data_IF_020402618347
#
_entry.id   IF_020402618347
#
_cell.length_a   1.000
_cell.length_b   1.000
_cell.length_c   1.000
_cell.angle_alpha   90.00
_cell.angle_beta   90.00
_cell.angle_gamma   90.00
#
_symmetry.space_group_name_H-M   'P 1'
#
loop_
_entity.id
_entity.type
_entity.pdbx_description
1 polymer ?
#
# COMPACT_ATOMS: atom_id res chain seq x y z
N UNK A 1 -2.48 14.44 33.94
CA UNK A 1 -1.64 14.29 32.72
C UNK A 1 -1.35 13.28 32.04
N UNK A 2 -1.58 12.37 32.34
CA UNK A 2 -1.12 11.09 31.99
C UNK A 2 -1.34 10.83 30.16
N UNK A 3 -3.36 11.18 30.06
CA UNK A 3 -3.89 11.29 28.66
C UNK A 3 -3.16 12.64 27.72
N UNK A 4 -2.98 13.73 28.69
CA UNK A 4 -2.34 15.11 27.79
C UNK A 4 -1.14 14.74 27.30
N UNK A 5 -0.45 14.06 27.71
CA UNK A 5 1.13 13.91 27.68
C UNK A 5 0.47 12.80 26.50
N UNK A 6 -0.01 11.45 26.42
CA UNK A 6 -0.14 10.57 25.43
C UNK A 6 -1.26 11.33 24.16
N UNK A 7 -1.85 12.52 24.63
CA UNK A 7 -2.25 13.13 23.33
C UNK A 7 -1.45 13.97 22.97
N UNK A 8 -0.62 14.93 23.49
CA UNK A 8 0.95 15.66 22.96
C UNK A 8 1.50 14.62 22.50
N UNK A 9 1.88 13.48 22.82
CA UNK A 9 3.06 12.51 22.02
C UNK A 9 2.30 12.26 20.36
N UNK A 10 1.37 12.10 20.75
CA UNK A 10 0.41 11.61 19.78
C UNK A 10 0.32 12.42 18.30
N UNK A 11 -0.11 13.89 19.07
CA UNK A 11 -0.14 15.28 17.92
C UNK A 11 1.40 15.24 17.24
N UNK A 12 1.98 15.40 18.46
CA UNK A 12 4.17 15.48 17.21
C UNK A 12 3.90 14.76 16.62
N UNK A 13 3.88 12.97 16.69
CA UNK A 13 4.37 12.27 16.12
C UNK A 13 3.29 12.22 14.12
N UNK A 14 1.51 13.19 14.61
CA UNK A 14 1.19 12.83 13.35
C UNK A 14 1.77 14.41 12.49
N UNK A 15 2.05 15.23 13.23
CA UNK A 15 2.67 16.68 12.73
C UNK A 15 4.25 16.35 11.66
N UNK A 16 4.73 15.26 12.77
CA UNK A 16 6.64 14.94 12.46
C UNK A 16 6.48 14.23 10.97
N UNK A 17 5.16 13.75 10.23
CA UNK A 17 4.86 12.71 9.47
C UNK A 17 4.43 13.40 8.06
N UNK A 18 4.59 15.16 8.14
CA UNK A 18 4.34 15.44 6.75
C UNK A 18 5.48 16.27 6.14
N UNK A 19 6.04 15.23 6.04
CA UNK A 19 7.04 15.26 4.74
C UNK A 19 6.47 15.54 3.14
N UNK A 20 6.79 17.03 2.78
CA UNK A 20 6.42 16.93 1.45
C UNK A 20 6.47 15.96 0.67
N UNK A 21 5.53 15.38 0.21
CA UNK A 21 5.73 14.18 -0.80
C UNK A 21 6.78 14.44 -1.70
N UNK A 22 7.96 14.42 -1.75
CA UNK A 22 9.00 14.42 -3.11
C UNK A 22 8.39 12.80 -3.48
N UNK A 23 7.80 13.15 -4.84
CA UNK A 23 7.59 12.07 -5.43
C UNK A 23 8.57 10.86 -5.07
N UNK A 24 7.19 9.46 -4.48
CA UNK A 24 8.26 8.19 -4.01
C UNK A 24 8.78 7.61 -5.74
N UNK A 25 9.57 8.41 -6.57
CA UNK A 25 9.44 7.83 -7.80
C UNK A 25 10.70 8.07 -8.31
N UNK A 26 11.64 7.95 -7.25
CA UNK A 26 13.02 7.19 -7.68
C UNK A 26 12.98 5.73 -8.45
N UNK A 27 12.11 4.88 -7.49
CA UNK A 27 12.31 3.49 -8.11
C UNK A 27 11.48 3.44 -9.72
N UNK A 28 10.06 4.05 -10.06
CA UNK A 28 9.61 4.03 -10.88
C UNK A 28 10.82 4.62 -11.65
N UNK A 29 11.39 5.87 -11.78
CA UNK A 29 11.98 6.73 -13.10
C UNK A 29 13.31 5.74 -13.25
N UNK A 30 14.06 5.18 -12.16
CA UNK A 30 15.14 4.37 -12.18
C UNK A 30 15.13 3.06 -13.41
N UNK A 31 13.94 2.57 -13.02
CA UNK A 31 13.26 1.54 -13.18
C UNK A 31 13.43 1.46 -15.48
N UNK A 32 12.80 2.81 -15.11
CA UNK A 32 12.25 3.34 -16.52
C UNK A 32 13.73 3.85 -17.87
N UNK A 33 14.38 4.73 -16.77
CA UNK A 33 15.89 4.82 -17.34
C UNK A 33 16.50 4.14 -17.75
N UNK A 34 16.41 2.67 -16.58
CA UNK A 34 17.60 1.62 -17.04
C UNK A 34 17.01 0.86 -17.94
N UNK A 35 15.67 0.10 -18.75
CA UNK A 35 15.01 -0.25 -19.23
C UNK A 35 14.77 0.89 -20.77
N UNK A 36 15.17 2.51 -20.62
CA UNK A 36 15.13 2.53 -21.97
C UNK A 36 16.70 2.57 -22.44
N UNK A 37 17.83 2.44 -20.90
CA UNK A 37 19.07 2.63 -21.56
C UNK A 37 19.84 1.36 -22.67
N UNK A 38 18.86 0.16 -21.94
CA UNK A 38 19.38 -1.12 -22.76
C UNK A 38 18.52 -0.98 -24.08
N UNK A 39 18.95 -1.12 -25.26
CA UNK A 39 18.68 -0.81 -27.05
C UNK A 39 17.31 -1.48 -27.26
N UNK A 40 16.92 -2.14 -25.98
CA UNK A 40 15.92 -3.18 -26.79
C UNK A 40 14.47 -1.72 -26.43
N UNK A 41 13.62 -2.11 -27.46
CA UNK A 41 12.17 -1.06 -27.73
C UNK A 41 11.44 -1.33 -26.45
N UNK A 42 11.70 -0.97 -25.19
CA UNK A 42 11.11 -1.50 -24.10
C UNK A 42 9.81 -0.25 -23.89
N UNK A 43 8.47 -0.79 -24.23
CA UNK A 43 7.63 -0.31 -24.42
C UNK A 43 6.96 0.23 -23.02
N UNK A 44 8.01 1.34 -22.45
CA UNK A 44 7.50 2.50 -21.52
C UNK A 44 6.27 3.05 -21.05
N UNK A 45 5.24 2.85 -22.22
CA UNK A 45 3.92 3.30 -22.04
C UNK A 45 3.02 2.47 -21.16
N UNK A 46 3.19 0.92 -20.48
CA UNK A 46 2.51 0.40 -20.18
C UNK A 46 2.41 -0.21 -18.64
N UNK A 47 3.64 1.11 -18.16
CA UNK A 47 4.01 1.01 -16.92
C UNK A 47 2.54 0.93 -15.54
N UNK A 48 2.09 1.76 -16.21
CA UNK A 48 1.14 2.52 -14.83
C UNK A 48 -0.05 1.31 -14.81
N UNK A 49 -0.23 0.53 -16.12
CA UNK A 49 -0.83 -0.97 -15.80
C UNK A 49 -0.14 -2.07 -14.86
N UNK A 50 0.95 -2.08 -15.02
CA UNK A 50 1.87 -2.85 -14.23
C UNK A 50 1.85 -2.72 -13.16
N UNK A 51 2.02 -1.03 -12.76
CA UNK A 51 1.80 -0.88 -11.24
C UNK A 51 0.34 -1.30 -10.37
N UNK A 52 -0.97 -0.73 -11.41
CA UNK A 52 -2.00 -1.17 -11.09
C UNK A 52 -2.38 -2.64 -10.92
N UNK A 53 -2.11 -3.36 -11.82
CA UNK A 53 -1.96 -5.48 -12.16
C UNK A 53 -0.69 -5.76 -10.65
N UNK A 54 0.47 -5.15 -10.16
CA UNK A 54 0.93 -5.82 -8.99
C UNK A 54 0.26 -5.25 -7.65
N UNK A 55 -0.05 -3.83 -8.02
CA UNK A 55 -0.93 -4.01 -6.44
C UNK A 55 -2.29 -4.35 -5.95
N UNK A 56 -2.94 -5.14 -7.35
CA UNK A 56 -4.30 -5.83 -6.99
C UNK A 56 -3.98 -6.99 -6.45
N UNK A 57 -2.81 -7.78 -6.24
CA UNK A 57 -2.44 -9.10 -5.45
C UNK A 57 -2.50 -8.75 -3.79
N UNK A 58 -1.70 -7.95 -3.21
CA UNK A 58 -1.81 -7.30 -1.89
C UNK A 58 -3.53 -6.98 -1.44
N UNK A 59 -4.34 -6.35 -1.97
CA UNK A 59 -5.64 -6.44 -1.74
C UNK A 59 -6.53 -7.52 -1.96
N UNK A 60 -6.48 -8.14 -2.86
CA UNK A 60 -7.16 -9.26 -3.27
C UNK A 60 -6.71 -10.57 -2.12
N UNK A 61 -5.57 -10.31 -1.10
CA UNK A 61 -5.16 -11.11 -0.37
C UNK A 61 -5.60 -10.79 1.35
N UNK A 62 -5.35 -9.53 1.17
CA UNK A 62 -6.37 -8.73 2.54
C UNK A 62 -7.86 -9.30 2.10
N UNK A 63 -8.63 -9.06 1.25
CA UNK A 63 -9.81 -9.43 0.89
C UNK A 63 -10.46 -10.86 1.06
N UNK A 64 -9.53 -11.93 1.09
CA UNK A 64 -9.62 -12.90 0.84
C UNK A 64 -9.18 -13.69 2.50
N UNK A 65 -8.12 -12.71 3.32
CA UNK A 65 -7.93 -13.58 4.54
C UNK A 65 -8.86 -12.50 4.98
N UNK A 66 -9.74 -11.76 5.22
CA UNK A 66 -10.41 -10.93 6.07
C UNK A 66 -11.65 -12.03 6.05
N UNK A 67 -12.01 -12.15 4.75
CA UNK A 67 -13.39 -13.08 4.55
C UNK A 67 -13.16 -14.08 5.47
N UNK A 68 -12.27 -15.01 5.47
CA UNK A 68 -12.11 -16.39 5.82
C UNK A 68 -12.03 -16.01 7.51
N UNK A 69 -11.47 -14.85 8.00
CA UNK A 69 -11.50 -14.01 9.20
C UNK A 69 -12.71 -14.12 9.72
N UNK A 70 -13.60 -13.62 9.33
CA UNK A 70 -14.92 -12.89 9.50
C UNK A 70 -15.88 -14.14 9.75
N UNK A 71 -15.63 -15.42 8.43
CA UNK A 71 -16.47 -16.67 8.40
C UNK A 71 -16.26 -17.48 9.99
N UNK A 72 -14.76 -17.50 10.31
CA UNK A 72 -14.25 -17.97 11.64
C UNK A 72 -14.73 -17.45 12.75
N UNK A 73 -14.72 -16.23 13.35
CA UNK A 73 -15.43 -15.48 14.28
C UNK A 73 -16.91 -14.98 14.10
N UNK A 74 -17.50 -15.09 13.21
CA UNK A 74 -19.04 -15.06 13.05
C UNK A 74 -19.59 -16.38 11.96
N UNK A 75 -19.34 -17.62 12.87
CA UNK A 75 -20.07 -19.00 12.99
C UNK A 75 -21.55 -18.40 12.83
N UNK A 76 -22.78 -18.43 11.83
CA UNK A 76 -23.86 -19.02 12.26
C UNK A 76 -24.26 -19.87 12.80
N UNK A 77 -24.54 -19.57 14.36
CA UNK A 77 -25.48 -20.68 15.09
C UNK A 77 -26.59 -21.22 14.24
N UNK A 78 -26.28 -22.65 13.67
CA UNK A 78 -26.96 -22.71 13.16
C UNK A 78 -28.42 -23.47 14.00
N UNK A 79 -29.59 -22.56 13.48
CA UNK A 79 -30.81 -23.03 14.40
C UNK A 79 -31.15 -24.62 13.93
N UNK A 80 -30.46 -25.17 14.66
CA UNK A 80 -30.47 -27.22 15.27
C UNK A 80 -30.86 -27.60 16.43
#
# INVERSE_FOLDING_TARGET
MKKLVFLLTFSVLLLGGLRPALAQCVMCKSQVEAARAEKDDYDVSGLNKGIVYMMTVPYLLMGAVGFFWYRRTHPKQGKR
#
